data_IF_762172794964
#
_entry.id   IF_762172794964
#
_cell.length_a   1.000
_cell.length_b   1.000
_cell.length_c   1.000
_cell.angle_alpha   90.00
_cell.angle_beta   90.00
_cell.angle_gamma   90.00
#
_symmetry.space_group_name_H-M   'P 1'
#
loop_
_entity.id
_entity.type
_entity.pdbx_description
1 polymer ?
#
# COMPACT_ATOMS: atom_id res chain seq x y z
N UNK A 1 -19.03 17.18 -21.46
CA UNK A 1 -17.85 16.59 -21.40
C UNK A 1 -17.39 15.61 -20.87
N UNK A 2 -17.57 14.46 -20.60
CA UNK A 2 -17.07 13.61 -19.97
C UNK A 2 -15.75 13.68 -18.77
N UNK A 3 -16.37 14.09 -17.36
CA UNK A 3 -15.23 14.48 -16.80
C UNK A 3 -14.53 13.04 -16.18
N UNK A 4 -13.52 12.59 -16.92
CA UNK A 4 -12.72 10.76 -16.34
C UNK A 4 -12.98 11.06 -14.97
N UNK A 5 -13.58 9.69 -14.74
CA UNK A 5 -13.73 8.89 -13.65
C UNK A 5 -12.51 9.69 -12.92
N UNK A 6 -12.34 10.10 -11.48
CA UNK A 6 -11.58 10.02 -10.65
C UNK A 6 -10.68 9.01 -10.26
N UNK A 7 -9.35 9.21 -10.80
CA UNK A 7 -8.81 8.27 -10.03
C UNK A 7 -8.64 9.11 -8.59
N UNK A 8 -9.05 7.11 -7.63
CA UNK A 8 -9.14 7.20 -6.61
C UNK A 8 -7.55 6.69 -6.09
N UNK A 9 -6.18 7.15 -5.19
CA UNK A 9 -5.44 5.95 -4.95
C UNK A 9 -5.39 5.75 -3.37
N UNK A 10 -5.43 4.73 -2.83
CA UNK A 10 -5.17 4.16 -1.48
C UNK A 10 -4.14 3.69 -1.18
N UNK A 11 -3.38 4.46 -0.08
CA UNK A 11 -2.80 3.71 0.31
C UNK A 11 -2.72 3.11 1.93
N UNK A 12 -1.76 2.28 2.65
CA UNK A 12 -1.39 2.21 3.94
C UNK A 12 -0.96 3.16 4.11
N UNK A 13 -0.73 3.74 5.38
CA UNK A 13 0.36 4.94 5.98
C UNK A 13 0.70 4.41 6.92
N UNK A 14 1.95 4.68 7.55
CA UNK A 14 2.50 5.19 8.76
C UNK A 14 1.96 6.24 9.48
N UNK A 15 1.54 6.41 10.69
CA UNK A 15 1.88 7.63 11.51
C UNK A 15 2.59 8.73 11.06
N UNK A 16 3.71 8.49 10.70
CA UNK A 16 5.20 9.38 10.55
C UNK A 16 4.77 9.53 8.81
N UNK A 17 4.26 8.89 8.18
CA UNK A 17 3.84 9.26 6.79
C UNK A 17 2.72 10.19 6.43
N UNK A 18 1.55 9.79 7.56
CA UNK A 18 0.67 10.74 7.86
C UNK A 18 1.12 12.71 8.03
N UNK A 19 1.70 12.44 9.18
CA UNK A 19 2.38 13.70 9.31
C UNK A 19 3.26 14.03 8.23
N UNK A 20 3.67 13.48 7.45
CA UNK A 20 4.60 14.24 6.55
C UNK A 20 3.43 14.32 5.21
N UNK A 21 2.51 13.74 5.09
CA UNK A 21 1.77 13.95 3.67
C UNK A 21 0.75 15.58 4.43
N UNK A 22 0.24 15.40 5.55
CA UNK A 22 -0.32 16.62 6.38
C UNK A 22 -1.73 16.53 5.43
N UNK A 23 -2.22 17.80 5.21
CA UNK A 23 -3.23 18.11 4.84
C UNK A 23 -4.04 17.59 3.39
N UNK A 24 -2.64 17.06 2.59
CA UNK A 24 -2.94 16.78 1.20
C UNK A 24 -3.88 15.28 1.36
N UNK A 25 -4.43 14.97 2.09
CA UNK A 25 -4.52 13.51 2.16
C UNK A 25 -6.67 13.81 2.65
N UNK A 26 -7.27 13.93 1.44
CA UNK A 26 -8.80 13.83 1.18
C UNK A 26 -9.75 13.34 2.18
N UNK A 27 -8.98 12.34 2.77
CA UNK A 27 -9.69 11.06 3.58
C UNK A 27 -8.89 10.22 4.33
N UNK A 28 -8.40 10.68 5.41
CA UNK A 28 -7.92 9.22 6.07
C UNK A 28 -8.60 8.28 7.23
N UNK A 29 -8.72 7.44 7.40
CA UNK A 29 -8.81 6.32 8.15
C UNK A 29 -8.41 5.81 8.66
N UNK A 30 -8.25 5.73 10.24
CA UNK A 30 -6.96 4.52 11.16
C UNK A 30 -7.42 3.28 11.03
N UNK A 31 -6.38 2.37 10.13
CA UNK A 31 -7.05 1.02 10.79
C UNK A 31 -6.24 1.17 11.98
N UNK A 32 -7.00 0.22 13.33
CA UNK A 32 -6.77 0.19 14.42
C UNK A 32 -6.24 -1.47 13.92
N UNK A 33 -5.33 -1.27 15.01
CA UNK A 33 -4.02 -2.68 15.44
C UNK A 33 -5.12 -3.73 15.33
N UNK A 34 -5.72 -4.34 14.28
CA UNK A 34 -6.91 -5.78 14.21
C UNK A 34 -6.13 -6.23 13.38
N UNK A 35 -5.81 -7.72 13.97
CA UNK A 35 -5.38 -8.67 13.47
C UNK A 35 -5.77 -9.37 12.31
N UNK A 36 -6.99 -8.99 12.04
CA UNK A 36 -8.27 -9.02 10.64
C UNK A 36 -7.58 -9.02 9.68
N UNK A 37 -6.16 -8.55 9.31
CA UNK A 37 -5.35 -8.20 8.06
C UNK A 37 -3.76 -8.66 7.80
N UNK A 38 -3.57 -9.23 8.98
CA UNK A 38 -2.17 -9.49 9.07
C UNK A 38 -1.79 -10.38 8.27
N UNK A 39 -3.01 -11.75 7.92
CA UNK A 39 -2.39 -12.88 6.73
C UNK A 39 -2.44 -12.31 5.73
N UNK A 40 -2.96 -11.06 4.93
CA UNK A 40 -2.81 -10.55 4.05
C UNK A 40 -2.28 -9.63 3.83
N UNK A 41 -1.45 -8.87 4.51
CA UNK A 41 -0.22 -8.62 4.53
C UNK A 41 0.89 -8.96 4.38
N UNK A 42 1.11 -10.38 5.14
CA UNK A 42 2.08 -11.68 5.57
C UNK A 42 1.87 -12.20 3.59
N UNK A 43 0.39 -12.27 3.51
CA UNK A 43 1.06 -12.80 1.79
C UNK A 43 1.42 -11.78 0.70
N UNK A 44 0.92 -10.88 0.76
CA UNK A 44 1.55 -9.74 -0.17
C UNK A 44 3.02 -9.67 0.25
N UNK A 45 3.77 -9.43 1.20
CA UNK A 45 5.11 -9.26 1.35
C UNK A 45 5.50 -10.87 0.61
N UNK A 46 4.80 -12.21 0.75
CA UNK A 46 5.75 -12.85 -0.13
C UNK A 46 5.41 -12.96 -1.35
N UNK A 47 4.61 -12.33 -2.05
CA UNK A 47 4.51 -12.18 -3.03
C UNK A 47 5.47 -11.42 -3.84
N UNK A 48 5.64 -10.49 -3.05
CA UNK A 48 6.74 -9.41 -3.19
C UNK A 48 8.24 -9.96 -3.04
N UNK A 49 7.96 -10.47 -2.39
CA UNK A 49 10.21 -10.86 -2.18
C UNK A 49 9.63 -12.24 -2.99
N UNK A 50 8.80 -13.01 -3.66
CA UNK A 50 8.96 -14.13 -4.65
C UNK A 50 8.77 -13.25 -6.22
N UNK A 51 8.71 -12.27 -5.94
CA UNK A 51 8.99 -11.30 -7.36
C UNK A 51 10.21 -11.33 -7.26
N UNK A 52 10.75 -9.99 -6.29
CA UNK A 52 12.07 -10.07 -5.92
C UNK A 52 13.02 -11.14 -6.61
N UNK A 53 12.96 -12.40 -5.94
CA UNK A 53 13.91 -13.35 -5.84
C UNK A 53 13.77 -13.74 -7.37
N UNK A 54 13.11 -13.58 -8.61
CA UNK A 54 12.68 -13.71 -10.00
C UNK A 54 13.86 -13.21 -10.32
N UNK A 55 13.58 -11.83 -9.98
CA UNK A 55 13.73 -10.91 -10.93
C UNK A 55 15.76 -10.44 -11.12
N UNK A 56 16.25 -11.30 -9.47
CA UNK A 56 17.89 -11.74 -9.19
C UNK A 56 18.47 -12.70 -9.99
N UNK A 57 17.16 -13.65 -10.12
CA UNK A 57 17.38 -15.05 -10.63
C UNK A 57 17.50 -15.23 -12.37
N UNK A 58 17.38 -14.01 -12.92
CA UNK A 58 17.32 -14.15 -14.27
C UNK A 58 18.70 -13.32 -15.42
N UNK A 59 19.87 -12.90 -14.43
CA UNK A 59 20.74 -13.03 -15.13
C UNK A 59 22.06 -13.44 -14.72
N UNK A 60 21.90 -15.16 -15.29
CA UNK A 60 23.44 -15.31 -15.13
C UNK A 60 23.16 -16.47 -16.38
#
# INVERSE_FOLDING_TARGET
MSEGEPIVAVALLSQRDIDRFGDNLMRCYRVDDASDFDELLRLIDQADNARENRIEGGTA
#
